data_IF_171004886462
#
_entry.id   IF_171004886462
#
_cell.length_a   1.000
_cell.length_b   1.000
_cell.length_c   1.000
_cell.angle_alpha   90.00
_cell.angle_beta   90.00
_cell.angle_gamma   90.00
#
_symmetry.space_group_name_H-M   'P 1'
#
loop_
_entity.id
_entity.type
_entity.pdbx_description
1 polymer ?
#
# COMPACT_ATOMS: atom_id res chain seq x y z
N UNK A 1 -67.99 37.05 -10.66
CA UNK A 1 -67.39 36.12 -10.08
C UNK A 1 -66.30 36.84 -9.43
N UNK A 2 -65.24 36.27 -8.73
CA UNK A 2 -64.26 36.59 -7.67
C UNK A 2 -63.60 36.40 -8.21
N UNK A 3 -62.42 36.53 -9.23
CA UNK A 3 -60.82 35.56 -9.71
C UNK A 3 -59.65 35.88 -9.23
N UNK A 4 -58.43 35.20 -8.71
CA UNK A 4 -57.64 35.75 -7.97
C UNK A 4 -56.90 35.77 -9.37
N UNK A 5 -56.39 36.58 -9.20
CA UNK A 5 -54.87 36.91 -10.46
C UNK A 5 -53.60 37.75 -9.68
N UNK A 6 -52.61 36.94 -10.61
CA UNK A 6 -51.22 37.96 -9.77
C UNK A 6 -50.82 38.83 -10.76
N UNK A 7 -50.64 40.34 -10.42
CA UNK A 7 -50.46 41.29 -10.89
C UNK A 7 -48.90 41.35 -12.02
N UNK A 8 -48.66 41.58 -13.50
CA UNK A 8 -47.40 41.40 -13.66
C UNK A 8 -46.55 42.96 -13.25
N UNK A 9 -47.49 43.59 -13.08
CA UNK A 9 -46.60 45.11 -11.94
C UNK A 9 -45.95 44.80 -10.55
N UNK A 10 -46.43 44.43 -9.94
CA UNK A 10 -46.55 44.27 -7.96
C UNK A 10 -46.22 42.94 -7.87
N UNK A 11 -46.24 41.71 -9.00
CA UNK A 11 -46.24 40.67 -8.60
C UNK A 11 -47.33 39.77 -7.27
N UNK A 12 -47.85 40.87 -6.76
CA UNK A 12 -48.64 40.15 -5.52
C UNK A 12 -49.77 39.66 -6.11
N UNK A 13 -50.68 38.25 -5.23
CA UNK A 13 -52.25 37.96 -5.67
C UNK A 13 -53.04 39.41 -5.05
N UNK A 14 -53.89 39.50 -6.35
CA UNK A 14 -55.00 40.37 -6.04
C UNK A 14 -56.41 39.66 -6.32
N UNK A 15 -57.41 39.63 -5.58
CA UNK A 15 -58.61 39.19 -6.05
C UNK A 15 -59.34 40.14 -6.90
N UNK A 16 -59.74 39.92 -8.15
CA UNK A 16 -60.82 40.79 -8.68
C UNK A 16 -62.02 40.69 -9.25
N UNK A 17 -63.10 41.40 -9.26
CA UNK A 17 -64.11 41.11 -9.65
C UNK A 17 -64.13 41.35 -11.01
N UNK A 18 -64.92 40.60 -11.65
CA UNK A 18 -65.42 40.31 -13.11
C UNK A 18 -66.85 40.04 -13.28
N UNK A 19 -67.86 40.89 -14.02
CA UNK A 19 -69.08 41.13 -14.15
C UNK A 19 -69.57 39.33 -14.49
N UNK A 20 -70.71 38.89 -13.59
CA UNK A 20 -71.23 37.75 -13.87
C UNK A 20 -71.52 37.36 -15.49
N UNK A 21 -71.15 36.16 -15.62
CA UNK A 21 -71.26 35.96 -17.13
C UNK A 21 -70.44 36.57 -18.07
N UNK A 22 -69.32 37.05 -18.15
CA UNK A 22 -68.31 37.14 -19.15
C UNK A 22 -67.27 36.75 -19.49
N UNK A 23 -67.17 36.61 -20.28
CA UNK A 23 -66.46 35.27 -21.43
C UNK A 23 -65.31 36.46 -22.14
N UNK A 24 -63.65 35.95 -22.04
CA UNK A 24 -62.96 36.18 -22.87
C UNK A 24 -62.08 37.15 -21.76
N UNK A 25 -61.39 38.01 -22.81
CA UNK A 25 -60.35 39.16 -22.03
C UNK A 25 -61.05 40.30 -21.53
N UNK A 26 -60.52 40.54 -20.13
CA UNK A 26 -61.51 40.79 -19.44
C UNK A 26 -60.04 42.26 -18.67
N UNK A 27 -60.35 43.39 -18.89
CA UNK A 27 -59.29 44.79 -18.39
C UNK A 27 -59.83 44.74 -17.26
N UNK A 28 -58.69 44.32 -15.96
CA UNK A 28 -59.15 44.93 -14.84
C UNK A 28 -58.34 45.91 -14.02
N UNK A 29 -58.77 46.95 -13.39
CA UNK A 29 -57.45 47.58 -12.82
C UNK A 29 -57.21 46.69 -11.09
N UNK A 30 -55.63 46.72 -10.70
CA UNK A 30 -55.14 46.07 -9.69
C UNK A 30 -55.41 47.15 -8.95
N UNK A 31 -55.88 47.07 -7.31
CA UNK A 31 -56.42 47.71 -6.84
C UNK A 31 -55.04 48.38 -5.71
N UNK A 32 -54.04 47.22 -6.03
CA UNK A 32 -52.84 47.65 -5.06
C UNK A 32 -51.63 48.59 -5.77
N UNK A 33 -52.03 48.59 -7.27
CA UNK A 33 -50.99 49.57 -8.15
C UNK A 33 -51.93 50.37 -9.29
N UNK A 34 -53.01 50.24 -9.32
CA UNK A 34 -53.48 51.12 -9.80
C UNK A 34 -53.30 50.50 -11.66
N UNK A 35 -52.49 49.81 -11.85
CA UNK A 35 -52.34 49.83 -13.31
C UNK A 35 -53.81 48.76 -13.87
N UNK A 36 -54.06 48.67 -15.14
CA UNK A 36 -55.12 48.19 -15.62
C UNK A 36 -53.93 47.20 -16.38
N UNK A 37 -54.58 45.83 -16.53
CA UNK A 37 -53.69 44.45 -16.64
C UNK A 37 -55.24 43.63 -17.67
N UNK A 38 -55.05 42.59 -18.59
CA UNK A 38 -55.87 41.84 -19.00
C UNK A 38 -55.62 40.67 -18.40
N UNK A 39 -57.12 40.18 -18.26
CA UNK A 39 -57.29 39.02 -17.41
C UNK A 39 -58.07 38.17 -18.22
N UNK A 40 -57.95 36.61 -18.69
CA UNK A 40 -58.56 36.04 -20.02
C UNK A 40 -59.36 34.87 -18.71
N UNK A 41 -60.44 35.00 -18.71
CA UNK A 41 -61.69 33.91 -17.26
C UNK A 41 -61.40 32.80 -18.37
N UNK A 42 -61.54 32.98 -19.83
CA UNK A 42 -61.51 31.06 -19.98
C UNK A 42 -60.63 30.26 -19.47
N UNK A 43 -58.94 30.74 -19.12
CA UNK A 43 -57.96 30.16 -18.51
C UNK A 43 -58.24 30.02 -16.82
N UNK A 44 -58.79 28.84 -16.83
CA UNK A 44 -58.00 28.70 -15.25
C UNK A 44 -56.70 28.07 -15.16
N UNK A 45 -56.52 29.44 -14.27
CA UNK A 45 -54.84 29.24 -14.23
C UNK A 45 -55.01 28.18 -13.08
N UNK A 46 -54.52 26.76 -12.65
CA UNK A 46 -54.31 26.10 -12.04
C UNK A 46 -52.84 26.37 -11.31
N UNK A 47 -53.04 26.08 -9.76
CA UNK A 47 -51.62 27.10 -9.19
C UNK A 47 -51.03 25.60 -8.47
N UNK A 48 -50.91 24.57 -9.14
CA UNK A 48 -50.57 23.59 -9.74
C UNK A 48 -49.07 23.53 -10.52
N UNK A 49 -48.04 24.56 -10.03
CA UNK A 49 -46.67 23.97 -10.49
C UNK A 49 -46.51 23.04 -10.78
N UNK A 50 -47.02 21.78 -11.94
CA UNK A 50 -46.17 21.03 -12.37
C UNK A 50 -45.00 21.11 -11.84
N UNK A 51 -43.78 20.56 -10.82
CA UNK A 51 -42.80 20.66 -10.82
C UNK A 51 -41.85 21.17 -12.47
N UNK A 52 -41.33 21.64 -12.76
CA UNK A 52 -40.55 21.02 -14.32
C UNK A 52 -40.12 19.65 -14.40
N UNK A 53 -40.56 18.76 -15.41
CA UNK A 53 -40.62 17.44 -15.17
C UNK A 53 -38.93 17.58 -15.59
N UNK A 54 -37.91 17.48 -14.07
CA UNK A 54 -36.54 17.67 -14.58
C UNK A 54 -36.07 16.25 -14.86
N UNK A 55 -35.93 16.08 -16.52
CA UNK A 55 -35.44 15.11 -16.45
C UNK A 55 -34.51 14.49 -15.93
N UNK A 56 -34.83 12.76 -15.91
CA UNK A 56 -34.02 11.88 -15.12
C UNK A 56 -32.38 12.07 -15.67
N UNK A 57 -32.30 12.47 -16.28
CA UNK A 57 -30.40 12.87 -16.45
C UNK A 57 -30.31 13.74 -15.43
N UNK A 58 -31.22 14.36 -14.88
CA UNK A 58 -30.16 15.17 -14.09
C UNK A 58 -29.57 15.10 -12.85
N UNK A 59 -30.29 14.07 -12.60
CA UNK A 59 -29.23 13.07 -10.99
C UNK A 59 -28.16 12.58 -11.50
N UNK A 60 -26.73 13.39 -11.98
CA UNK A 60 -25.60 13.14 -11.83
C UNK A 60 -24.78 12.95 -10.04
N UNK A 61 -24.84 11.80 -9.80
CA UNK A 61 -24.42 11.76 -8.54
C UNK A 61 -22.96 12.05 -8.33
N UNK A 62 -22.71 13.69 -7.74
CA UNK A 62 -21.36 14.85 -7.72
C UNK A 62 -19.88 13.26 -7.56
N UNK A 63 -18.89 12.83 -8.17
CA UNK A 63 -17.98 12.10 -8.38
C UNK A 63 -17.06 13.05 -7.09
N UNK A 64 -16.71 12.23 -6.47
CA UNK A 64 -15.78 12.68 -5.23
C UNK A 64 -14.61 12.39 -5.74
N UNK A 65 -13.27 12.92 -5.28
CA UNK A 65 -11.85 12.70 -4.98
C UNK A 65 -11.47 11.84 -4.54
N UNK A 66 -12.23 11.33 -3.20
CA UNK A 66 -12.20 10.10 -2.31
C UNK A 66 -11.51 8.98 -3.05
N UNK A 67 -12.51 8.46 -3.77
CA UNK A 67 -11.61 6.62 -4.47
C UNK A 67 -10.66 6.91 -5.06
N UNK A 68 -9.93 7.78 -5.83
CA UNK A 68 -9.26 8.89 -7.17
C UNK A 68 -7.97 8.54 -6.23
N UNK A 69 -8.33 9.76 -4.80
CA UNK A 69 -7.15 9.70 -3.77
C UNK A 69 -6.63 8.32 -2.95
N UNK A 70 -7.45 7.89 -2.45
CA UNK A 70 -7.16 5.72 -2.33
C UNK A 70 -6.76 5.19 -3.21
N UNK A 71 -7.30 4.57 -4.41
CA UNK A 71 -6.46 4.48 -5.53
C UNK A 71 -4.96 4.69 -5.97
N UNK A 72 -4.67 6.28 -5.93
CA UNK A 72 -3.33 6.83 -6.36
C UNK A 72 -2.63 6.40 -4.91
N UNK A 73 -3.22 6.22 -3.48
CA UNK A 73 -2.76 5.93 -2.60
C UNK A 73 -1.45 4.35 -2.58
N UNK A 74 -2.72 3.22 -2.91
CA UNK A 74 -2.40 2.43 -3.60
C UNK A 74 -1.07 2.02 -4.79
N UNK A 75 -1.38 2.87 -5.52
CA UNK A 75 -0.37 2.66 -6.67
C UNK A 75 0.81 3.28 -6.27
N UNK A 76 0.95 4.49 -5.23
CA UNK A 76 2.32 4.45 -4.59
C UNK A 76 3.01 3.21 -3.70
N UNK A 77 1.79 2.23 -3.03
CA UNK A 77 2.00 1.23 -2.19
C UNK A 77 2.78 0.46 -3.18
N UNK A 78 2.25 0.06 -4.49
CA UNK A 78 2.75 -1.03 -5.31
C UNK A 78 4.19 -0.77 -5.61
N UNK A 79 4.19 0.50 -6.26
CA UNK A 79 5.72 1.25 -6.50
C UNK A 79 6.78 0.77 -5.50
N UNK A 80 6.57 0.99 -4.49
CA UNK A 80 7.20 1.43 -3.04
C UNK A 80 7.79 0.20 -2.92
N UNK A 81 6.61 -0.97 -2.87
CA UNK A 81 6.81 -2.44 -2.71
C UNK A 81 7.88 -3.35 -3.95
N UNK A 82 7.50 -2.63 -5.13
CA UNK A 82 7.97 -2.95 -6.67
C UNK A 82 9.71 -2.72 -6.11
N UNK A 83 9.94 -1.27 -5.86
CA UNK A 83 11.20 -1.02 -5.72
C UNK A 83 11.99 -1.61 -4.25
N UNK A 84 11.45 -1.78 -3.54
CA UNK A 84 11.34 -2.19 -2.10
C UNK A 84 12.12 -3.81 -2.33
N UNK A 85 11.51 -4.48 -3.38
CA UNK A 85 11.53 -5.94 -4.25
C UNK A 85 12.48 -6.01 -4.59
N UNK A 86 13.16 -4.97 -5.46
CA UNK A 86 14.54 -4.89 -6.56
C UNK A 86 15.88 -4.99 -5.38
N UNK A 87 15.40 -4.01 -4.69
CA UNK A 87 17.15 -3.63 -3.62
C UNK A 87 17.08 -4.97 -2.78
N UNK A 88 16.11 -6.00 -2.42
CA UNK A 88 15.83 -7.11 -2.16
C UNK A 88 16.65 -8.21 -2.64
N UNK A 89 16.73 -8.38 -3.76
CA UNK A 89 17.19 -8.90 -4.80
C UNK A 89 18.54 -8.65 -5.27
N UNK A 90 18.76 -7.34 -5.39
CA UNK A 90 19.90 -6.50 -6.10
C UNK A 90 21.40 -6.81 -5.14
N UNK A 91 20.55 -6.35 -3.85
CA UNK A 91 21.49 -6.09 -2.41
C UNK A 91 22.92 -7.11 -2.28
N UNK A 92 22.46 -8.32 -2.43
CA UNK A 92 23.36 -9.62 -2.41
C UNK A 92 24.57 -9.63 -3.18
N UNK A 93 23.97 -9.42 -4.51
CA UNK A 93 25.02 -9.60 -5.82
C UNK A 93 25.89 -7.97 -5.47
N UNK A 94 25.15 -7.18 -5.07
CA UNK A 94 26.20 -5.59 -5.01
C UNK A 94 26.90 -6.09 -4.13
N UNK A 95 27.00 -6.76 -2.75
CA UNK A 95 27.82 -6.72 -1.83
C UNK A 95 28.99 -7.76 -1.94
N UNK A 96 28.70 -8.38 -2.83
CA UNK A 96 29.33 -9.43 -3.57
C UNK A 96 30.47 -9.64 -4.35
N UNK A 97 30.07 -8.34 -4.91
CA UNK A 97 31.36 -7.71 -5.55
C UNK A 97 32.05 -6.93 -5.04
N UNK A 98 31.96 -6.19 -4.11
CA UNK A 98 32.76 -5.25 -3.59
C UNK A 98 33.98 -5.43 -2.67
N UNK A 99 35.04 -6.13 -3.26
CA UNK A 99 36.10 -6.52 -2.47
C UNK A 99 37.15 -5.56 -2.14
N UNK A 100 36.92 -5.59 -0.39
CA UNK A 100 37.95 -5.39 0.35
C UNK A 100 38.56 -5.78 1.48
N UNK A 101 39.64 -5.59 1.91
CA UNK A 101 40.45 -6.31 3.05
C UNK A 101 39.70 -5.83 3.86
N UNK A 102 39.18 -6.74 4.82
CA UNK A 102 38.27 -6.84 6.08
C UNK A 102 38.94 -7.35 7.44
N UNK A 103 38.06 -7.80 8.62
CA UNK A 103 38.39 -8.51 9.87
C UNK A 103 36.91 -9.26 10.09
N UNK A 104 36.99 -10.79 10.14
CA UNK A 104 36.18 -11.85 10.43
C UNK A 104 36.44 -12.31 11.96
N UNK A 105 35.22 -12.03 12.95
CA UNK A 105 35.58 -12.82 14.16
C UNK A 105 34.38 -13.85 14.44
N UNK A 106 34.83 -15.13 15.11
CA UNK A 106 34.01 -16.18 15.26
C UNK A 106 34.88 -16.96 16.41
N UNK A 107 33.34 -17.67 16.91
CA UNK A 107 33.74 -18.62 18.00
C UNK A 107 33.60 -20.21 18.13
N UNK A 108 34.49 -20.93 18.19
CA UNK A 108 34.13 -22.24 17.88
C UNK A 108 33.86 -22.97 19.36
N UNK A 109 33.05 -24.00 19.10
CA UNK A 109 32.59 -25.16 20.29
C UNK A 109 31.85 -26.41 19.83
N UNK A 110 32.11 -27.24 20.66
CA UNK A 110 31.83 -28.48 20.05
C UNK A 110 30.29 -28.47 20.26
N UNK A 111 28.97 -29.84 20.16
CA UNK A 111 27.78 -30.01 20.55
C UNK A 111 27.46 -29.83 21.96
N UNK A 112 28.53 -29.24 23.10
CA UNK A 112 28.01 -29.84 24.53
C UNK A 112 27.74 -28.20 24.59
N UNK A 113 28.78 -27.13 23.83
CA UNK A 113 28.44 -25.84 23.76
C UNK A 113 29.82 -25.64 24.46
N UNK A 114 30.77 -26.39 24.81
CA UNK A 114 32.10 -25.98 24.99
C UNK A 114 33.60 -25.45 24.62
N UNK A 115 33.86 -24.80 24.66
CA UNK A 115 35.04 -23.98 24.08
C UNK A 115 35.94 -24.93 23.45
N UNK A 116 36.26 -24.66 22.15
CA UNK A 116 37.30 -26.09 21.57
C UNK A 116 38.71 -25.17 21.61
N UNK A 117 39.99 -25.04 22.10
CA UNK A 117 40.95 -24.40 21.75
C UNK A 117 42.07 -24.84 20.85
N UNK A 118 43.12 -24.22 20.24
CA UNK A 118 43.98 -25.64 18.78
C UNK A 118 43.02 -25.85 17.95
N UNK A 119 42.36 -25.44 17.56
CA UNK A 119 41.72 -25.51 16.35
C UNK A 119 41.97 -24.40 14.99
N UNK A 120 42.32 -25.36 13.88
CA UNK A 120 42.85 -24.57 12.53
C UNK A 120 41.78 -24.36 11.71
N UNK A 121 42.10 -22.69 11.70
CA UNK A 121 41.18 -22.32 10.55
C UNK A 121 41.70 -21.91 9.44
N UNK A 122 41.39 -22.24 8.07
CA UNK A 122 42.04 -21.91 7.09
C UNK A 122 40.87 -20.97 5.93
N UNK A 123 41.41 -20.00 5.10
CA UNK A 123 39.74 -19.49 4.41
C UNK A 123 40.81 -20.03 2.80
N UNK A 124 39.22 -21.12 2.80
CA UNK A 124 39.42 -21.83 0.82
C UNK A 124 40.26 -20.77 0.69
N UNK A 125 41.05 -21.12 -0.52
CA UNK A 125 41.77 -20.89 -1.82
C UNK A 125 43.21 -19.36 -1.52
N UNK A 126 43.04 -19.07 -0.24
CA UNK A 126 43.94 -18.11 0.38
C UNK A 126 44.88 -19.05 1.92
N UNK A 127 45.65 -20.48 1.51
CA UNK A 127 46.29 -20.64 2.46
C UNK A 127 47.39 -19.71 3.33
N UNK A 128 47.52 -18.87 2.77
CA UNK A 128 48.44 -17.24 3.63
C UNK A 128 47.22 -17.04 5.00
N UNK A 129 45.66 -17.26 4.76
CA UNK A 129 44.81 -16.73 5.64
C UNK A 129 44.80 -17.77 6.56
N UNK A 130 45.59 -18.29 7.86
CA UNK A 130 45.04 -19.26 8.55
C UNK A 130 45.57 -18.25 10.14
N UNK A 131 44.62 -18.76 11.22
CA UNK A 131 44.50 -18.91 12.10
C UNK A 131 44.02 -20.26 13.07
N UNK A 132 44.70 -20.31 14.47
CA UNK A 132 44.79 -21.02 15.35
C UNK A 132 43.24 -19.90 16.68
N UNK A 133 41.77 -20.89 17.07
CA UNK A 133 41.33 -20.89 18.20
C UNK A 133 42.18 -20.38 19.23
N UNK A 134 41.66 -19.25 20.41
CA UNK A 134 42.50 -19.43 21.63
C UNK A 134 41.42 -20.56 22.71
N UNK A 135 41.80 -20.37 24.10
CA UNK A 135 41.59 -21.22 25.39
C UNK A 135 40.07 -21.20 25.29
N UNK A 136 39.56 -19.61 25.18
CA UNK A 136 38.23 -19.48 24.60
C UNK A 136 37.16 -19.99 23.48
N UNK A 137 37.81 -20.35 22.49
CA UNK A 137 37.56 -20.62 20.94
C UNK A 137 37.30 -19.80 20.65
N UNK A 138 37.54 -18.46 20.01
CA UNK A 138 37.57 -17.91 19.65
C UNK A 138 38.69 -17.42 18.69
N UNK A 139 38.48 -16.83 17.26
CA UNK A 139 39.53 -16.79 16.65
C UNK A 139 38.97 -15.56 16.04
N UNK A 140 40.32 -14.47 14.95
CA UNK A 140 40.44 -13.65 14.29
C UNK A 140 41.05 -13.62 13.19
N UNK A 141 40.25 -13.86 12.18
CA UNK A 141 40.92 -13.30 10.55
C UNK A 141 41.03 -12.01 9.93
N UNK A 142 42.03 -11.02 10.08
CA UNK A 142 42.71 -10.58 9.36
C UNK A 142 42.80 -10.21 8.15
N UNK A 143 42.29 -9.02 7.01
CA UNK A 143 42.70 -9.16 5.67
C UNK A 143 41.82 -10.16 5.50
N UNK A 144 41.47 -10.39 5.76
CA UNK A 144 40.22 -11.39 5.12
C UNK A 144 39.59 -10.61 3.92
N UNK A 145 39.09 -10.93 2.76
CA UNK A 145 38.09 -9.78 1.68
C UNK A 145 36.85 -10.45 1.93
N UNK A 146 36.29 -9.17 1.75
CA UNK A 146 34.92 -9.07 1.90
C UNK A 146 33.84 -9.82 0.92
N UNK A 147 33.07 -10.08 0.94
CA UNK A 147 31.99 -11.04 0.30
C UNK A 147 31.65 -11.81 1.02
N UNK A 148 31.50 -13.45 0.06
CA UNK A 148 31.62 -14.62 0.44
C UNK A 148 32.80 -15.68 0.52
N UNK A 149 32.90 -15.57 1.91
CA UNK A 149 34.37 -16.45 1.72
C UNK A 149 33.98 -18.10 2.49
N UNK A 150 34.41 -18.87 2.20
CA UNK A 150 34.44 -20.14 3.02
C UNK A 150 35.71 -20.82 3.76
N UNK A 151 35.19 -21.54 5.00
CA UNK A 151 36.64 -21.83 6.14
C UNK A 151 36.43 -22.62 6.10
N UNK A 152 37.54 -23.66 5.97
CA UNK A 152 38.06 -24.52 6.56
C UNK A 152 38.29 -24.58 7.81
N UNK A 153 37.53 -25.37 8.84
CA UNK A 153 38.15 -25.79 10.34
C UNK A 153 38.69 -27.29 10.51
N UNK A 154 39.60 -26.89 10.88
CA UNK A 154 40.31 -28.84 11.07
C UNK A 154 40.54 -28.67 12.53
N UNK A 155 40.55 -29.88 13.18
CA UNK A 155 41.13 -29.83 14.56
C UNK A 155 41.25 -31.47 15.21
N UNK A 156 41.96 -32.38 15.88
CA UNK A 156 42.64 -33.70 16.04
C UNK A 156 41.12 -33.66 17.31
N UNK A 157 40.13 -34.95 16.56
CA UNK A 157 39.43 -35.62 17.08
C UNK A 157 38.03 -35.20 16.68
N UNK A 158 38.12 -34.22 15.58
CA UNK A 158 36.75 -33.32 15.39
C UNK A 158 36.39 -33.77 14.16
N UNK A 159 35.43 -33.47 12.93
CA UNK A 159 34.90 -33.65 11.90
C UNK A 159 35.43 -32.05 11.27
N UNK A 160 35.79 -32.14 10.05
CA UNK A 160 36.43 -31.22 9.42
C UNK A 160 34.83 -30.35 8.98
N UNK A 161 35.03 -28.85 9.55
CA UNK A 161 33.83 -28.17 8.99
C UNK A 161 34.16 -27.52 7.77
N UNK A 162 33.68 -27.36 6.80
CA UNK A 162 33.58 -25.95 5.73
C UNK A 162 32.12 -25.45 5.89
N UNK A 163 33.00 -24.11 6.40
CA UNK A 163 31.82 -22.91 6.66
C UNK A 163 31.87 -21.92 5.84
N UNK A 164 30.20 -21.81 4.98
CA UNK A 164 30.04 -21.05 4.18
C UNK A 164 30.03 -19.25 5.22
N UNK A 165 30.34 -18.50 5.11
CA UNK A 165 30.35 -17.26 5.90
C UNK A 165 30.38 -16.27 4.71
N UNK A 166 29.84 -15.05 4.96
CA UNK A 166 29.69 -13.52 4.82
C UNK A 166 30.57 -12.45 5.64
N UNK A 167 31.65 -12.07 4.83
CA UNK A 167 32.46 -11.13 5.47
C UNK A 167 31.92 -9.50 4.86
N UNK A 168 31.58 -8.74 6.09
CA UNK A 168 31.25 -7.74 5.88
C UNK A 168 32.15 -6.67 5.51
N UNK A 169 31.95 -5.40 4.43
CA UNK A 169 33.05 -4.97 4.05
C UNK A 169 32.76 -3.59 5.17
N UNK A 170 34.32 -2.55 5.88
CA UNK A 170 34.89 -1.80 6.55
C UNK A 170 35.03 -2.51 7.85
N UNK A 171 35.38 -3.24 8.13
CA UNK A 171 36.00 -4.25 9.21
C UNK A 171 34.36 -3.76 10.61
N UNK A 172 33.18 -3.47 9.85
CA UNK A 172 31.98 -4.14 10.83
C UNK A 172 31.74 -5.25 10.93
N UNK A 173 32.03 -5.42 12.29
CA UNK A 173 31.69 -7.09 13.17
C UNK A 173 30.37 -6.67 14.48
N UNK A 174 29.03 -7.10 12.95
CA UNK A 174 28.13 -7.16 14.25
C UNK A 174 27.63 -8.13 14.94
N UNK A 175 28.26 -9.46 14.84
CA UNK A 175 27.86 -10.33 15.47
C UNK A 175 29.31 -11.63 15.54
N UNK A 176 29.64 -12.00 16.74
CA UNK A 176 30.74 -13.21 16.24
C UNK A 176 29.69 -14.33 16.23
N UNK A 177 30.34 -15.19 15.12
CA UNK A 177 29.58 -16.81 14.53
C UNK A 177 29.89 -17.78 15.33
N UNK A 178 29.09 -17.99 15.75
CA UNK A 178 29.26 -20.27 16.52
C UNK A 178 29.33 -20.94 15.77
N UNK A 179 30.58 -21.93 15.63
CA UNK A 179 30.91 -22.62 14.57
C UNK A 179 30.52 -23.86 15.61
N UNK A 180 30.15 -25.07 15.42
CA UNK A 180 29.77 -26.12 15.63
C UNK A 180 30.66 -27.55 15.33
N UNK A 181 31.74 -27.69 16.18
CA UNK A 181 32.04 -28.88 15.55
C UNK A 181 31.68 -30.42 16.13
N UNK A 182 31.45 -31.44 15.30
CA UNK A 182 31.17 -33.15 16.14
C UNK A 182 32.40 -33.59 16.14
N UNK A 183 32.56 -34.56 16.95
CA UNK A 183 33.72 -35.30 17.21
C UNK A 183 33.44 -36.71 16.18
N UNK A 184 34.72 -36.82 15.89
CA UNK A 184 34.63 -38.23 15.01
C UNK A 184 35.30 -37.50 13.74
N UNK A 185 35.41 -38.50 12.53
CA UNK A 185 35.82 -38.71 10.94
C UNK A 185 34.56 -38.18 10.33
N UNK A 186 35.33 -37.08 9.27
CA UNK A 186 34.11 -36.80 8.36
C UNK A 186 33.97 -35.45 8.07
N UNK A 187 33.68 -34.91 6.94
CA UNK A 187 33.18 -33.73 6.80
C UNK A 187 32.08 -33.07 6.71
N UNK A 188 31.50 -31.75 7.48
CA UNK A 188 30.26 -31.58 8.10
C UNK A 188 30.50 -29.65 7.20
N UNK A 189 29.41 -29.05 6.56
CA UNK A 189 29.17 -28.27 5.64
C UNK A 189 28.13 -27.15 6.99
N UNK A 190 28.64 -26.11 7.00
CA UNK A 190 27.96 -25.21 8.35
C UNK A 190 27.82 -23.75 7.14
N UNK A 191 26.91 -22.87 7.13
CA UNK A 191 25.94 -22.05 6.25
C UNK A 191 26.18 -20.70 7.57
N UNK A 192 26.24 -19.93 7.70
CA UNK A 192 26.40 -18.91 8.66
C UNK A 192 24.91 -18.26 8.80
N UNK A 193 25.26 -17.62 9.55
CA UNK A 193 23.78 -16.94 10.19
C UNK A 193 22.99 -16.17 8.70
N UNK A 194 24.07 -15.16 8.43
CA UNK A 194 24.09 -14.25 7.68
C UNK A 194 23.65 -14.94 5.83
N UNK A 195 24.56 -16.16 5.45
CA UNK A 195 23.72 -16.66 4.34
C UNK A 195 23.02 -17.04 4.03
N UNK A 196 22.37 -17.66 5.24
CA UNK A 196 21.38 -18.57 5.34
C UNK A 196 20.01 -17.38 5.44
N UNK A 197 20.21 -15.99 6.01
CA UNK A 197 18.90 -14.96 5.90
C UNK A 197 18.98 -14.44 4.68
N UNK A 198 20.07 -14.32 3.75
CA UNK A 198 20.29 -14.14 2.36
C UNK A 198 19.54 -15.36 1.19
N UNK A 199 19.27 -16.38 1.67
CA UNK A 199 18.85 -17.31 0.52
C UNK A 199 16.84 -17.14 1.08
N UNK A 200 16.69 -16.68 2.04
CA UNK A 200 15.09 -16.29 1.94
C UNK A 200 15.00 -14.99 1.35
N UNK A 201 15.96 -14.02 1.06
CA UNK A 201 15.53 -13.15 0.30
C UNK A 201 14.57 -13.16 -1.01
N UNK A 202 15.35 -13.99 -1.82
CA UNK A 202 14.45 -14.37 -2.97
C UNK A 202 12.96 -14.87 -2.65
N UNK A 203 13.03 -15.32 -1.99
CA UNK A 203 11.85 -16.25 -1.01
C UNK A 203 10.68 -14.54 -0.91
N UNK A 204 11.16 -13.88 0.11
CA UNK A 204 10.55 -12.71 0.17
C UNK A 204 9.93 -11.44 -0.66
N UNK A 205 11.01 -11.51 -1.77
CA UNK A 205 11.06 -10.53 -2.77
C UNK A 205 9.70 -11.08 -3.61
N UNK A 206 9.51 -12.32 -3.68
CA UNK A 206 8.63 -12.89 -4.79
C UNK A 206 6.83 -12.72 -3.80
N UNK A 207 6.95 -12.98 -2.51
CA UNK A 207 5.93 -12.64 -1.96
C UNK A 207 5.36 -11.28 -1.79
N UNK A 208 6.36 -10.37 -1.78
CA UNK A 208 6.55 -9.02 -1.61
C UNK A 208 6.00 -8.41 -3.57
N UNK A 209 6.08 -8.90 -4.25
CA UNK A 209 5.43 -8.59 -5.86
C UNK A 209 4.23 -9.05 -5.79
N UNK A 210 3.67 -10.01 -5.48
CA UNK A 210 2.40 -10.99 -5.41
C UNK A 210 1.46 -9.83 -4.74
N UNK A 211 1.61 -9.50 -3.62
CA UNK A 211 1.04 -8.92 -2.83
C UNK A 211 0.77 -7.38 -3.49
N UNK A 212 2.01 -6.96 -3.85
CA UNK A 212 2.33 -5.49 -4.65
C UNK A 212 1.25 -5.52 -5.27
N UNK A 213 1.65 -6.46 -6.48
CA UNK A 213 0.08 -6.62 -7.67
C UNK A 213 -1.63 -6.78 -7.20
N UNK A 214 -1.90 -7.26 -5.95
CA UNK A 214 -3.23 -7.05 -5.26
C UNK A 214 -3.32 -5.61 -5.00
N UNK A 215 -2.20 -4.95 -4.41
CA UNK A 215 -2.46 -3.73 -4.47
C UNK A 215 -2.88 -2.54 -5.75
N UNK A 216 -1.91 -3.08 -6.70
CA UNK A 216 -2.32 -2.04 -7.81
C UNK A 216 -3.63 -2.57 -8.81
N UNK A 217 -4.36 -4.06 -8.34
CA UNK A 217 -5.64 -4.19 -8.73
C UNK A 217 -6.36 -3.24 -8.15
N UNK A 218 -6.10 -3.66 -6.61
CA UNK A 218 -7.23 -2.92 -5.57
C UNK A 218 -7.50 -1.20 -6.09
N UNK A 219 -6.03 -0.33 -6.27
CA UNK A 219 -5.88 0.56 -6.55
C UNK A 219 -6.93 1.24 -8.11
N UNK A 220 -6.85 0.53 -9.15
CA UNK A 220 -6.94 0.34 -10.18
C UNK A 220 -8.83 0.37 -10.23
N UNK A 221 -9.33 -0.62 -9.54
CA UNK A 221 -10.40 -0.37 -9.28
C UNK A 221 -11.41 0.14 -8.33
N UNK A 222 -10.38 0.88 -7.39
CA UNK A 222 -10.98 2.05 -6.69
C UNK A 222 -10.74 3.13 -7.85
N UNK A 223 -10.12 3.73 -8.59
CA UNK A 223 -9.96 4.78 -9.90
C UNK A 223 -11.15 4.48 -10.44
N UNK A 224 -11.37 3.68 -11.08
CA UNK A 224 -12.89 3.28 -12.11
C UNK A 224 -14.38 2.91 -11.11
N UNK A 225 -13.88 2.93 -9.98
CA UNK A 225 -14.92 2.99 -9.01
C UNK A 225 -15.99 2.11 -9.10
N UNK A 226 -15.14 0.60 -9.76
CA UNK A 226 -15.66 -0.97 -9.94
C UNK A 226 -15.87 -1.45 -9.21
N UNK A 227 -16.79 -2.70 -8.27
CA UNK A 227 -16.75 -3.54 -7.73
C UNK A 227 -15.95 -3.17 -6.56
N UNK A 228 -16.96 -2.44 -5.62
CA UNK A 228 -16.62 -2.28 -3.89
C UNK A 228 -15.44 -3.55 -3.39
N UNK A 229 -16.22 -4.09 -3.26
CA UNK A 229 -15.62 -5.29 -2.22
C UNK A 229 -14.03 -6.32 -3.09
N UNK A 230 -13.59 -5.56 -4.18
CA UNK A 230 -12.33 -6.25 -4.36
C UNK A 230 -11.85 -4.71 -4.09
N UNK A 231 -11.84 -3.76 -4.35
CA UNK A 231 -11.23 -3.01 -4.10
C UNK A 231 -10.75 -2.58 -2.53
N UNK A 232 -11.58 -2.99 -1.81
CA UNK A 232 -11.66 -3.36 -0.27
C UNK A 232 -10.41 -4.52 0.18
N UNK A 233 -10.89 -5.80 -0.41
CA UNK A 233 -9.84 -6.71 -0.20
C UNK A 233 -8.61 -5.74 -0.88
N UNK A 234 -8.31 -5.30 -2.30
CA UNK A 234 -6.90 -4.88 -2.54
C UNK A 234 -6.11 -3.83 -1.54
N UNK A 235 -6.90 -3.18 -0.75
CA UNK A 235 -6.50 -1.85 0.18
C UNK A 235 -6.17 -3.16 1.63
N UNK A 236 -6.96 -4.29 1.73
CA UNK A 236 -5.85 -4.98 3.00
C UNK A 236 -4.88 -5.32 2.63
N UNK A 237 -4.51 -6.44 1.24
CA UNK A 237 -3.58 -6.52 0.75
C UNK A 237 -2.49 -5.58 0.97
N UNK A 238 -2.80 -4.82 0.24
CA UNK A 238 -1.95 -3.49 0.49
C UNK A 238 -1.12 -2.94 1.54
N UNK A 239 -2.19 -3.19 2.84
CA UNK A 239 -1.15 -2.54 3.75
C UNK A 239 -0.61 -3.99 4.21
N UNK A 240 -0.78 -5.14 4.23
CA UNK A 240 0.35 -6.37 4.45
C UNK A 240 1.63 -6.07 3.51
N UNK A 241 0.87 -5.90 2.27
CA UNK A 241 2.75 -5.06 1.59
C UNK A 241 3.11 -3.63 2.17
N UNK A 242 2.48 -3.08 2.94
CA UNK A 242 3.06 -2.10 3.60
C UNK A 242 3.86 -2.02 4.60
N UNK A 243 3.69 -3.27 4.97
CA UNK A 243 4.51 -3.59 6.18
C UNK A 243 5.74 -3.63 6.03
N UNK A 244 6.33 -4.41 4.62
CA UNK A 244 7.43 -4.50 4.44
C UNK A 244 7.93 -3.03 3.64
N UNK A 245 7.93 -2.09 3.79
CA UNK A 245 8.07 -0.30 3.43
C UNK A 245 7.98 0.20 4.68
N UNK A 246 7.19 -0.35 5.59
CA UNK A 246 6.82 0.61 6.71
C UNK A 246 6.21 2.21 6.35
N UNK A 247 6.04 2.98 5.37
CA UNK A 247 5.14 4.18 5.01
C UNK A 247 3.86 3.16 4.69
N UNK A 248 3.92 2.49 3.96
CA UNK A 248 3.03 1.34 3.22
C UNK A 248 1.24 1.09 4.25
N UNK A 249 1.55 0.99 5.65
CA UNK A 249 1.05 0.68 6.60
C UNK A 249 -0.13 1.65 6.71
N UNK A 250 0.36 3.42 6.96
CA UNK A 250 -0.23 4.13 7.24
C UNK A 250 -0.91 4.73 5.74
N UNK A 251 -0.52 4.58 4.64
CA UNK A 251 -1.14 4.60 3.25
C UNK A 251 -2.29 3.71 2.82
N UNK A 252 -1.80 2.25 3.42
CA UNK A 252 -2.53 1.59 2.93
C UNK A 252 -4.15 1.70 4.16
N UNK A 253 -4.37 2.20 5.84
CA UNK A 253 -4.74 2.71 6.60
C UNK A 253 -5.83 3.67 6.01
N UNK A 254 -5.22 4.64 5.29
CA UNK A 254 -5.70 6.06 4.74
C UNK A 254 -6.66 5.66 3.58
N UNK A 255 -5.81 4.81 2.43
CA UNK A 255 -6.86 4.41 1.75
C UNK A 255 -7.90 3.66 2.04
N UNK A 256 -7.56 2.62 2.84
CA UNK A 256 -8.95 1.86 3.38
C UNK A 256 -10.38 2.63 4.00
N UNK A 257 -10.05 3.75 4.93
CA UNK A 257 -10.67 4.89 5.04
C UNK A 257 -11.80 5.58 4.17
N UNK A 258 -10.29 6.12 3.32
CA UNK A 258 -11.12 6.68 2.32
C UNK A 258 -12.08 6.22 1.19
N UNK A 259 -11.85 4.69 1.16
CA UNK A 259 -12.73 3.57 0.64
C UNK A 259 -14.30 3.05 1.62
N UNK A 260 -13.79 3.24 2.64
CA UNK A 260 -15.27 2.88 3.11
C UNK A 260 -16.27 4.12 3.27
N UNK A 261 -15.48 5.72 3.38
CA UNK A 261 -16.12 6.58 3.19
C UNK A 261 -17.03 7.16 1.94
N UNK A 262 -16.59 6.37 0.67
CA UNK A 262 -16.77 6.71 -0.35
C UNK A 262 -17.67 5.15 -0.61
N UNK A 263 -18.20 4.44 0.02
CA UNK A 263 -18.75 3.18 -0.47
C UNK A 263 -20.14 3.51 -1.67
N UNK A 264 -20.82 4.63 -1.27
CA UNK A 264 -21.54 5.17 -1.83
C UNK A 264 -21.81 5.42 -3.47
N UNK A 265 -20.52 5.52 -3.76
CA UNK A 265 -20.16 6.05 -4.96
C UNK A 265 -19.53 4.68 -6.22
N UNK A 266 -19.61 3.95 -5.34
CA UNK A 266 -19.64 2.06 -6.06
C UNK A 266 -20.62 1.39 -6.32
N UNK A 267 -21.81 2.16 -6.06
CA UNK A 267 -23.39 1.79 -6.43
C UNK A 267 -23.53 1.81 -7.81
N UNK A 268 -24.01 1.55 -8.59
CA UNK A 268 -24.37 1.39 -9.95
C UNK A 268 -25.82 2.23 -10.04
N UNK A 269 -26.80 1.91 -9.13
CA UNK A 269 -27.81 2.15 -9.09
C UNK A 269 -28.03 3.86 -8.52
N UNK A 270 -28.75 4.58 -9.04
CA UNK A 270 -29.36 6.01 -8.52
C UNK A 270 -30.27 5.56 -7.14
N UNK A 271 -30.00 5.76 -6.04
CA UNK A 271 -30.78 5.61 -5.29
C UNK A 271 -32.09 6.63 -4.94
N UNK A 272 -33.43 5.75 -5.45
CA UNK A 272 -34.65 6.59 -5.28
C UNK A 272 -34.75 7.32 -4.33
N UNK A 273 -34.82 8.73 -4.42
CA UNK A 273 -35.09 9.55 -3.26
C UNK A 273 -36.46 9.35 -3.48
N UNK A 274 -37.20 8.71 -2.29
CA UNK A 274 -38.84 8.92 -2.05
C UNK A 274 -38.70 9.92 -0.95
N UNK A 275 -39.76 11.24 -1.75
CA UNK A 275 -40.28 12.26 -0.80
C UNK A 275 -41.55 12.14 -0.72
#
# INVERSE_FOLDING_TARGET
MKGKARCPHCKESVIVEVPDGATGEQIVTCPNCGMKFRVDVNEKYSWEEEAPIIHPAMHIKPKSMKPVIAGILLIIIFISGIAMSGVLLLSFDSLNKVSMPSEFKGKVVDESGKALEGIQIEVAGHPELNTTTDEKGYFIIKNITSGKQELHLTGEGYKSLNAEIFVLPWNITIYSEKFVMKEGNGEIEQKSLIIKLFEFGPLLSSIIIVLSVGALIGGILAITRKYFVIAMIGAVIGIIAGFFTLIGIVLGLAALILLLISKDEFESKPKEVKY
#
